data_IF_861418580354
#
_entry.id   IF_861418580354
#
_cell.length_a   1.000
_cell.length_b   1.000
_cell.length_c   1.000
_cell.angle_alpha   90.00
_cell.angle_beta   90.00
_cell.angle_gamma   90.00
#
_symmetry.space_group_name_H-M   'P 1'
#
loop_
_entity.id
_entity.type
_entity.pdbx_description
1 polymer ?
#
# COMPACT_ATOMS: atom_id res chain seq x y z
N UNK A 1 11.33 -56.66 -61.05
CA UNK A 1 11.08 -57.93 -60.46
C UNK A 1 10.99 -57.16 -58.93
N UNK A 2 9.98 -57.03 -58.21
CA UNK A 2 9.48 -57.15 -57.24
C UNK A 2 10.49 -57.11 -55.60
N UNK A 3 10.73 -55.81 -54.77
CA UNK A 3 9.58 -56.31 -53.46
C UNK A 3 9.30 -54.64 -52.99
N UNK A 4 8.17 -54.53 -52.60
CA UNK A 4 8.22 -53.25 -51.35
C UNK A 4 7.92 -54.04 -50.36
N UNK A 5 8.58 -53.51 -49.61
CA UNK A 5 8.25 -54.10 -47.73
C UNK A 5 8.02 -53.33 -46.81
N UNK A 6 7.21 -52.62 -46.38
CA UNK A 6 6.42 -51.98 -45.44
C UNK A 6 7.40 -51.57 -44.12
N UNK A 7 7.84 -50.50 -44.25
CA UNK A 7 8.17 -49.67 -42.99
C UNK A 7 6.99 -49.45 -42.12
N UNK A 8 7.47 -50.11 -40.78
CA UNK A 8 6.05 -49.76 -40.26
C UNK A 8 5.84 -49.05 -39.37
N UNK A 9 4.17 -48.99 -39.08
CA UNK A 9 3.13 -48.04 -38.47
C UNK A 9 3.60 -47.84 -37.08
N UNK A 10 4.86 -48.09 -36.86
CA UNK A 10 5.00 -48.03 -34.96
C UNK A 10 5.72 -46.87 -34.81
N UNK A 11 6.35 -45.72 -35.64
CA UNK A 11 6.15 -44.92 -35.06
C UNK A 11 5.38 -43.51 -34.50
N UNK A 12 4.11 -43.50 -35.26
CA UNK A 12 3.19 -42.48 -35.46
C UNK A 12 2.26 -42.70 -33.77
N UNK A 13 2.47 -43.64 -32.89
CA UNK A 13 1.66 -44.35 -31.79
C UNK A 13 2.13 -43.71 -30.38
N UNK A 14 3.39 -43.32 -30.55
CA UNK A 14 4.15 -42.43 -29.16
C UNK A 14 4.54 -41.28 -28.94
N UNK A 15 3.54 -40.27 -29.67
CA UNK A 15 3.91 -39.08 -29.82
C UNK A 15 2.68 -38.84 -29.56
N UNK A 16 1.35 -39.53 -29.23
CA UNK A 16 -0.01 -38.66 -29.00
C UNK A 16 -0.22 -39.23 -27.37
N UNK A 17 0.70 -40.06 -26.88
CA UNK A 17 0.92 -40.85 -25.54
C UNK A 17 1.95 -39.81 -24.00
N UNK A 18 2.00 -39.29 -24.97
CA UNK A 18 2.93 -37.70 -24.02
C UNK A 18 2.36 -36.65 -23.54
N UNK A 19 1.14 -36.64 -24.55
CA UNK A 19 0.10 -35.22 -24.58
C UNK A 19 -0.97 -35.86 -23.53
N UNK A 20 -1.11 -36.61 -23.66
CA UNK A 20 -2.23 -37.03 -22.41
C UNK A 20 -1.82 -37.49 -21.06
N UNK A 21 -0.93 -37.16 -20.79
CA UNK A 21 0.12 -37.76 -19.99
C UNK A 21 0.69 -36.10 -18.81
N UNK A 22 0.42 -35.23 -19.52
CA UNK A 22 0.39 -34.05 -19.29
C UNK A 22 -0.52 -33.24 -18.98
N UNK A 23 -1.62 -33.73 -19.10
CA UNK A 23 -3.09 -32.97 -18.94
C UNK A 23 -3.90 -33.36 -17.71
N UNK A 24 -3.18 -34.10 -17.19
CA UNK A 24 -4.16 -34.80 -15.74
C UNK A 24 -3.22 -34.81 -14.82
N UNK A 25 -2.06 -33.49 -14.72
CA UNK A 25 -1.47 -33.38 -13.24
C UNK A 25 -1.63 -32.03 -13.03
N UNK A 26 -2.71 -31.26 -13.22
CA UNK A 26 -3.27 -30.37 -12.85
C UNK A 26 -4.58 -30.72 -11.64
N UNK A 27 -4.46 -31.66 -11.55
CA UNK A 27 -5.53 -31.60 -10.31
C UNK A 27 -5.03 -31.66 -8.80
N UNK A 28 -4.66 -30.64 -8.17
CA UNK A 28 -4.62 -30.76 -6.59
C UNK A 28 -3.59 -30.10 -6.68
N UNK A 29 -3.90 -28.75 -6.15
CA UNK A 29 -4.81 -28.48 -4.48
C UNK A 29 -4.85 -27.18 -4.40
N UNK A 30 -5.89 -26.89 -4.56
CA UNK A 30 -6.89 -25.20 -4.43
C UNK A 30 -7.30 -26.08 -3.01
N UNK A 31 -6.79 -25.53 -1.71
CA UNK A 31 -7.46 -25.31 -0.35
C UNK A 31 -8.48 -24.81 -0.52
N UNK A 32 -9.57 -25.35 0.37
CA UNK A 32 -10.80 -24.35 0.47
C UNK A 32 -10.49 -23.81 1.54
N UNK A 33 -10.28 -22.54 1.00
CA UNK A 33 -10.80 -21.16 1.59
C UNK A 33 -11.50 -21.52 3.11
N UNK A 34 -11.18 -21.62 4.33
CA UNK A 34 -12.01 -22.10 5.49
C UNK A 34 -12.15 -20.51 5.75
N UNK A 35 -13.67 -20.20 4.99
CA UNK A 35 -13.67 -18.82 5.89
C UNK A 35 -14.43 -19.06 7.26
N UNK A 36 -13.35 -19.19 8.27
CA UNK A 36 -14.11 -19.45 9.40
C UNK A 36 -14.67 -17.11 9.85
N UNK A 37 -15.89 -17.30 8.99
CA UNK A 37 -16.81 -16.20 10.07
C UNK A 37 -15.87 -16.49 11.53
N UNK A 38 -15.40 -15.68 11.82
CA UNK A 38 -15.08 -15.58 13.68
C UNK A 38 -15.80 -14.36 13.50
N UNK A 39 -17.36 -14.96 14.35
CA UNK A 39 -18.59 -14.06 14.73
C UNK A 39 -17.74 -13.57 16.25
N UNK A 40 -17.42 -12.48 15.81
CA UNK A 40 -16.82 -11.39 17.11
C UNK A 40 -17.45 -9.85 17.46
N UNK A 41 -18.37 -9.96 17.90
CA UNK A 41 -19.52 -8.67 17.98
C UNK A 41 -18.36 -7.10 18.43
N UNK A 42 -18.59 -6.61 17.78
CA UNK A 42 -18.68 -5.18 17.86
C UNK A 42 -17.61 -4.34 16.50
N UNK A 43 -18.12 -4.38 15.50
CA UNK A 43 -17.46 -3.74 14.31
C UNK A 43 -18.82 -2.98 14.05
N UNK A 44 -18.68 -1.81 14.66
CA UNK A 44 -20.05 -0.91 14.04
C UNK A 44 -19.90 0.07 13.18
N UNK A 45 -19.97 -0.45 11.68
CA UNK A 45 -20.36 0.26 10.80
C UNK A 45 -19.38 1.14 9.70
N UNK A 46 -17.71 1.31 10.27
CA UNK A 46 -17.12 1.51 9.40
C UNK A 46 -17.02 1.09 8.00
N UNK A 47 -17.66 1.36 7.13
CA UNK A 47 -18.08 0.85 5.96
C UNK A 47 -16.52 1.25 5.11
N UNK A 48 -16.69 -0.24 4.79
CA UNK A 48 -14.88 -0.56 4.01
C UNK A 48 -15.23 0.11 2.62
N UNK A 49 -15.31 1.65 2.68
CA UNK A 49 -15.33 2.18 1.54
C UNK A 49 -14.07 1.52 0.69
N UNK A 50 -13.60 0.90 -0.10
CA UNK A 50 -12.62 0.38 -0.95
C UNK A 50 -11.66 1.95 -1.19
N UNK A 51 -10.35 2.04 -0.54
CA UNK A 51 -9.82 2.98 -1.19
C UNK A 51 -9.60 2.75 -2.04
N UNK A 52 -9.66 3.80 -3.44
CA UNK A 52 -9.16 4.03 -4.76
C UNK A 52 -8.26 4.49 -4.56
N UNK A 53 -7.24 4.47 -5.64
CA UNK A 53 -5.71 4.88 -5.74
C UNK A 53 -5.21 5.84 -7.08
N UNK A 54 -4.95 6.21 -7.32
CA UNK A 54 -4.10 6.46 -8.59
C UNK A 54 -3.03 5.77 -8.93
N UNK A 55 -3.03 5.56 -10.73
CA UNK A 55 -1.94 4.51 -11.04
C UNK A 55 -0.20 5.26 -10.40
N UNK A 56 0.78 4.31 -10.39
CA UNK A 56 1.92 5.05 -9.79
C UNK A 56 2.52 6.03 -11.31
N UNK A 57 3.01 6.77 -10.31
CA UNK A 57 3.42 8.28 -10.61
C UNK A 57 5.05 8.15 -10.33
N UNK A 58 5.72 8.61 -11.96
CA UNK A 58 6.98 8.52 -11.66
C UNK A 58 7.75 9.88 -11.65
N UNK A 59 8.04 10.84 -10.65
CA UNK A 59 8.14 12.62 -10.75
C UNK A 59 9.40 12.50 -9.95
N UNK A 60 10.30 13.25 -10.61
CA UNK A 60 11.97 13.29 -9.84
C UNK A 60 12.65 12.40 -9.10
N UNK A 61 12.62 11.39 -10.22
CA UNK A 61 13.33 10.16 -9.39
C UNK A 61 12.57 9.30 -8.15
N UNK A 62 11.32 9.89 -7.80
CA UNK A 62 10.16 8.86 -6.77
C UNK A 62 9.22 8.69 -7.28
N UNK A 63 8.51 7.62 -6.60
CA UNK A 63 7.03 7.28 -7.03
C UNK A 63 6.02 7.58 -5.82
N UNK A 64 4.76 7.75 -6.49
CA UNK A 64 3.51 8.75 -5.93
C UNK A 64 2.92 7.71 -6.43
N UNK A 65 2.03 7.55 -5.53
CA UNK A 65 0.40 7.04 -5.51
C UNK A 65 -0.46 8.19 -4.31
N UNK A 66 -1.99 8.36 -5.09
CA UNK A 66 -2.69 9.34 -4.60
C UNK A 66 -3.95 8.67 -4.31
N UNK A 67 -4.75 9.02 -3.09
CA UNK A 67 -5.75 8.42 -2.51
C UNK A 67 -6.97 8.86 -3.05
N UNK A 68 -7.25 8.68 -4.68
CA UNK A 68 -8.93 9.40 -4.78
C UNK A 68 -10.21 9.11 -3.88
N UNK A 69 -10.99 10.03 -4.38
CA UNK A 69 -12.68 9.99 -3.89
C UNK A 69 -13.26 10.09 -4.66
N UNK A 70 -14.89 8.67 -4.82
CA UNK A 70 -15.46 8.48 -5.23
C UNK A 70 -15.56 9.65 -6.80
N UNK A 71 -15.25 9.40 -7.91
CA UNK A 71 -15.73 10.60 -9.00
C UNK A 71 -14.03 10.75 -9.38
N UNK A 72 -13.15 10.72 -8.48
CA UNK A 72 -11.85 11.11 -9.18
C UNK A 72 -11.03 10.28 -9.92
N UNK A 73 -11.86 8.75 -10.21
CA UNK A 73 -10.69 7.53 -11.08
C UNK A 73 -10.51 8.35 -12.10
N UNK A 74 -10.34 8.83 -12.74
CA UNK A 74 -10.01 9.33 -14.18
C UNK A 74 -9.27 10.96 -14.06
N UNK A 75 -9.11 11.12 -12.82
CA UNK A 75 -8.39 12.44 -12.83
C UNK A 75 -6.83 12.38 -13.72
N UNK A 76 -6.21 13.00 -14.38
CA UNK A 76 -5.41 12.93 -14.77
C UNK A 76 -3.85 14.09 -14.02
N UNK A 77 -3.15 13.70 -13.72
CA UNK A 77 -1.55 14.08 -12.79
C UNK A 77 -1.63 15.64 -13.61
N UNK A 78 -1.29 16.50 -12.84
CA UNK A 78 -0.62 18.16 -13.57
C UNK A 78 1.04 17.93 -12.95
N UNK A 79 1.44 18.67 -14.15
CA UNK A 79 2.49 18.84 -13.71
C UNK A 79 2.87 19.93 -14.15
N UNK A 80 3.31 21.15 -13.18
CA UNK A 80 3.03 22.75 -12.95
C UNK A 80 4.47 23.46 -13.00
N UNK A 81 4.92 24.44 -13.23
CA UNK A 81 5.95 25.46 -12.53
C UNK A 81 6.04 26.46 -12.32
N UNK A 82 5.68 27.07 -10.66
CA UNK A 82 5.04 28.12 -10.22
C UNK A 82 6.14 28.57 -9.03
N UNK A 83 5.98 29.92 -9.34
CA UNK A 83 6.51 30.42 -7.85
C UNK A 83 8.35 30.02 -7.59
N UNK A 84 8.94 29.10 -8.83
CA UNK A 84 10.18 28.58 -8.83
C UNK A 84 9.99 27.47 -7.85
N UNK A 85 9.14 26.79 -8.19
CA UNK A 85 8.98 25.15 -7.65
C UNK A 85 8.15 24.47 -9.36
N UNK A 86 8.66 23.39 -9.06
CA UNK A 86 8.08 22.31 -9.97
C UNK A 86 6.90 21.69 -8.64
N UNK A 87 5.74 21.36 -9.05
CA UNK A 87 4.52 20.95 -8.69
C UNK A 87 4.17 19.48 -9.40
N UNK A 88 3.60 18.52 -8.86
CA UNK A 88 2.77 17.65 -9.16
C UNK A 88 1.59 17.44 -8.20
N UNK A 89 0.24 18.04 -9.08
CA UNK A 89 -0.66 17.97 -8.60
C UNK A 89 -1.69 16.58 -9.08
N UNK A 90 -2.73 16.33 -8.15
CA UNK A 90 -3.77 15.07 -8.37
C UNK A 90 -5.15 15.75 -7.87
N UNK A 91 -5.73 16.07 -8.01
CA UNK A 91 -6.95 16.71 -7.42
C UNK A 91 -7.06 18.01 -6.95
N UNK A 92 -7.25 17.68 -5.49
CA UNK A 92 -6.94 18.65 -4.50
C UNK A 92 -5.82 18.62 -3.96
N UNK A 93 -4.55 17.43 -4.28
CA UNK A 93 -3.35 17.14 -3.50
C UNK A 93 -2.46 17.55 -4.17
N UNK A 94 -1.35 17.83 -3.93
CA UNK A 94 -0.34 18.20 -4.11
C UNK A 94 1.14 17.70 -3.91
N UNK A 95 1.99 17.64 -4.17
CA UNK A 95 3.39 17.39 -4.07
C UNK A 95 4.16 18.61 -4.82
N UNK A 96 5.22 19.34 -4.51
CA UNK A 96 6.04 20.20 -4.64
C UNK A 96 7.26 20.20 -4.35
N UNK A 97 8.06 20.11 -5.26
CA UNK A 97 9.70 19.87 -4.98
C UNK A 97 10.19 21.31 -5.22
N UNK A 98 11.00 21.52 -4.27
CA UNK A 98 11.43 22.58 -3.14
C UNK A 98 13.44 22.28 -3.27
N UNK A 99 14.04 22.67 -4.59
CA UNK A 99 15.53 22.42 -4.61
C UNK A 99 15.49 20.93 -4.85
N UNK A 100 15.85 20.62 -3.49
CA UNK A 100 16.21 18.56 -3.86
C UNK A 100 15.43 18.30 -2.15
N UNK A 101 14.01 18.58 -1.93
CA UNK A 101 13.33 18.43 -1.09
C UNK A 101 11.65 18.50 -1.44
N UNK A 102 11.17 17.40 -1.19
CA UNK A 102 9.59 17.30 -1.56
C UNK A 102 8.87 18.11 -0.42
N UNK A 103 7.93 18.79 -0.47
CA UNK A 103 7.21 19.31 0.36
C UNK A 103 4.95 18.74 0.22
N UNK A 104 4.77 18.49 0.95
CA UNK A 104 3.21 18.21 1.02
C UNK A 104 2.78 18.85 2.13
N UNK A 105 1.64 19.53 2.03
CA UNK A 105 1.10 20.48 3.15
C UNK A 105 2.02 21.15 4.15
N UNK A 106 2.83 21.55 3.52
CA UNK A 106 4.05 22.38 4.45
C UNK A 106 5.15 21.80 5.33
N UNK A 107 4.73 20.18 5.29
CA UNK A 107 6.12 19.39 6.05
C UNK A 107 7.28 19.03 4.76
N UNK A 108 8.39 18.98 4.90
CA UNK A 108 9.59 18.65 4.12
C UNK A 108 10.16 17.63 4.57
N UNK A 109 10.10 16.49 3.37
CA UNK A 109 10.42 15.01 3.12
C UNK A 109 11.37 15.04 2.01
N UNK A 110 12.79 13.97 2.84
CA UNK A 110 13.58 13.47 1.99
C UNK A 110 13.70 12.17 1.85
N UNK A 111 12.75 11.72 0.64
CA UNK A 111 12.95 10.35 0.44
C UNK A 111 14.05 9.94 -0.32
N UNK A 112 14.30 8.43 -0.33
CA UNK A 112 15.40 7.97 -1.36
C UNK A 112 14.64 6.93 -2.63
N UNK A 113 15.08 7.28 -3.86
CA UNK A 113 14.93 6.70 -4.56
C UNK A 113 13.85 5.56 -4.65
N UNK A 114 14.47 4.71 -4.04
CA UNK A 114 13.51 3.20 -3.54
C UNK A 114 12.11 3.34 -2.83
N UNK A 115 12.04 4.65 -2.76
CA UNK A 115 10.42 4.37 -1.86
C UNK A 115 9.27 4.31 -2.96
N UNK A 116 8.56 4.14 -2.28
CA UNK A 116 7.14 4.51 -2.48
C UNK A 116 6.23 5.77 -1.98
N UNK A 117 6.19 6.57 -2.20
CA UNK A 117 5.15 7.47 -1.44
C UNK A 117 3.54 7.45 -1.79
N UNK A 118 2.87 7.35 -0.46
CA UNK A 118 1.13 6.73 -0.62
C UNK A 118 0.18 8.49 0.13
N UNK A 119 -0.18 9.05 -0.74
CA UNK A 119 -0.84 10.18 -0.18
C UNK A 119 -2.03 9.77 0.20
N UNK A 120 -2.11 10.01 0.88
CA UNK A 120 -3.62 9.65 1.76
C UNK A 120 -4.66 10.84 1.88
N UNK A 121 -5.93 10.19 1.99
CA UNK A 121 -6.66 11.62 2.20
C UNK A 121 -6.42 12.01 3.42
N UNK A 122 -7.15 13.30 3.51
CA UNK A 122 -6.43 13.98 4.87
C UNK A 122 -7.81 13.62 6.17
N UNK A 123 -7.18 12.78 7.02
CA UNK A 123 -8.03 12.60 7.92
C UNK A 123 -8.73 13.39 8.99
N UNK A 124 -9.81 13.72 9.14
CA UNK A 124 -11.00 13.72 10.11
C UNK A 124 -11.57 13.26 11.13
N UNK A 125 -12.14 13.69 11.98
CA UNK A 125 -13.28 13.01 13.30
C UNK A 125 -14.17 11.97 12.56
N UNK A 126 -14.40 12.14 11.29
CA UNK A 126 -15.85 11.85 10.95
C UNK A 126 -15.05 10.40 9.98
N UNK A 127 -14.03 10.78 9.56
CA UNK A 127 -13.15 9.90 8.46
C UNK A 127 -11.61 9.53 8.83
N UNK A 128 -11.12 9.01 10.14
CA UNK A 128 -10.20 8.79 10.54
C UNK A 128 -9.03 8.05 9.30
N UNK A 129 -7.70 8.06 9.75
CA UNK A 129 -7.23 7.10 8.99
C UNK A 129 -6.91 6.06 9.62
N UNK A 130 -6.87 4.83 8.82
CA UNK A 130 -7.10 3.35 9.49
C UNK A 130 -5.85 2.35 8.42
N UNK A 131 -5.25 2.09 9.37
CA UNK A 131 -4.29 1.09 8.56
C UNK A 131 -3.85 0.12 9.08
N UNK A 132 -3.70 -1.96 8.95
CA UNK A 132 -3.31 -2.33 9.50
C UNK A 132 -1.80 -3.22 8.68
N UNK A 133 -1.19 -3.47 9.58
CA UNK A 133 0.01 -3.80 8.78
C UNK A 133 0.57 -4.92 9.51
N UNK A 134 1.17 -5.94 9.20
CA UNK A 134 1.10 -7.53 10.46
C UNK A 134 0.10 -7.02 11.55
N UNK A 135 0.78 -7.03 12.50
CA UNK A 135 0.24 -6.72 14.09
C UNK A 135 0.15 -5.44 14.32
N UNK A 136 0.49 -4.46 13.48
CA UNK A 136 -0.29 -3.02 14.10
C UNK A 136 -1.06 -3.09 13.17
N UNK A 137 -2.32 -2.20 13.93
CA UNK A 137 -3.35 -1.19 13.90
C UNK A 137 -3.29 -0.31 14.33
N UNK A 138 -3.20 0.84 13.11
CA UNK A 138 -2.73 2.51 13.25
C UNK A 138 -4.28 3.31 13.22
N UNK A 139 -4.83 4.14 13.86
CA UNK A 139 -5.46 4.79 13.46
C UNK A 139 -5.11 6.15 13.65
N UNK A 140 -5.53 7.09 12.85
CA UNK A 140 -5.00 8.43 13.01
C UNK A 140 -6.87 9.43 12.76
N UNK A 141 -7.19 9.74 14.19
CA UNK A 141 -8.14 10.81 13.67
C UNK A 141 -8.14 11.82 13.05
N UNK A 142 -7.12 12.55 13.01
CA UNK A 142 -7.06 13.64 12.02
C UNK A 142 -7.49 14.91 12.71
N UNK A 143 -7.11 16.04 11.86
CA UNK A 143 -8.09 17.25 11.95
C UNK A 143 -8.20 17.62 10.80
N UNK A 144 -8.43 17.53 10.06
CA UNK A 144 -8.91 17.80 8.39
C UNK A 144 -7.74 18.76 7.88
N UNK A 145 -6.46 18.83 8.60
CA UNK A 145 -5.75 19.85 7.86
C UNK A 145 -4.57 19.16 6.63
N UNK A 146 -4.17 17.77 7.47
CA UNK A 146 -2.87 17.41 7.16
C UNK A 146 -3.33 16.28 6.95
N UNK A 147 -2.73 15.48 5.16
CA UNK A 147 -2.38 14.16 4.60
C UNK A 147 -1.59 13.20 5.84
N UNK A 148 -1.87 12.02 5.88
CA UNK A 148 -1.19 11.19 5.98
C UNK A 148 -0.59 10.25 4.84
N UNK A 149 0.90 10.85 4.88
CA UNK A 149 2.16 10.13 4.15
C UNK A 149 2.76 9.19 4.37
N UNK A 150 2.51 7.98 3.73
CA UNK A 150 3.19 6.61 4.06
C UNK A 150 4.11 6.40 3.21
N UNK A 151 5.55 6.46 3.41
CA UNK A 151 6.45 5.66 2.74
C UNK A 151 7.14 4.60 2.83
N UNK A 152 7.05 3.64 1.98
CA UNK A 152 7.20 2.72 1.77
C UNK A 152 8.74 1.92 1.03
N UNK A 153 9.71 1.22 1.94
CA UNK A 153 11.04 1.13 1.42
C UNK A 153 11.01 -0.20 1.16
N UNK A 154 11.70 -0.59 0.27
CA UNK A 154 12.33 -2.10 0.05
C UNK A 154 12.65 -2.82 0.93
N UNK A 155 13.40 -2.53 2.15
CA UNK A 155 13.58 -3.56 3.22
C UNK A 155 12.54 -3.57 4.18
N UNK A 156 11.27 -3.19 3.46
CA UNK A 156 9.91 -3.70 4.16
C UNK A 156 9.48 -2.47 5.30
N UNK A 157 10.29 -1.76 5.58
CA UNK A 157 10.26 -0.41 6.96
C UNK A 157 8.51 0.42 5.90
N UNK A 158 7.58 0.65 6.59
CA UNK A 158 6.35 1.62 6.67
C UNK A 158 6.86 2.23 7.55
N UNK A 159 6.80 3.86 6.97
CA UNK A 159 6.60 5.31 7.64
C UNK A 159 4.99 5.70 7.45
N UNK A 160 4.64 5.84 8.75
CA UNK A 160 3.25 6.89 7.72
C UNK A 160 4.06 7.98 8.97
N UNK A 161 3.37 9.35 8.27
CA UNK A 161 3.51 10.93 8.92
C UNK A 161 2.63 11.72 8.72
N UNK A 162 2.26 12.19 10.11
CA UNK A 162 0.82 13.13 10.40
C UNK A 162 1.09 14.33 10.92
N UNK A 163 1.37 15.50 10.48
CA UNK A 163 1.70 16.55 10.73
C UNK A 163 3.35 16.28 11.63
N UNK A 164 3.81 16.30 13.05
CA UNK A 164 4.95 16.27 13.41
C UNK A 164 4.86 14.76 14.00
N UNK A 165 3.76 14.15 14.13
CA UNK A 165 3.86 12.40 14.83
C UNK A 165 4.37 11.79 13.61
N UNK A 166 5.24 10.75 13.63
CA UNK A 166 5.27 9.57 13.08
C UNK A 166 5.22 8.01 13.44
N UNK A 167 4.97 7.31 12.93
CA UNK A 167 5.10 6.05 13.07
C UNK A 167 5.36 5.02 12.13
N UNK A 168 6.44 4.21 12.39
CA UNK A 168 7.73 3.63 11.77
C UNK A 168 7.71 2.06 12.00
N UNK A 169 7.31 1.38 11.20
CA UNK A 169 7.11 -0.13 11.34
C UNK A 169 8.23 -1.21 10.43
N UNK A 170 9.34 -1.55 11.18
CA UNK A 170 10.55 -2.21 10.47
C UNK A 170 10.36 -3.37 10.25
N UNK A 171 10.61 -4.07 9.09
CA UNK A 171 10.70 -5.27 8.45
C UNK A 171 10.42 -6.53 9.36
N UNK A 172 10.66 -6.23 10.38
CA UNK A 172 10.62 -7.23 11.47
C UNK A 172 9.40 -7.22 12.42
N UNK A 173 8.87 -6.03 11.80
CA UNK A 173 7.59 -5.87 13.21
C UNK A 173 7.52 -5.20 13.57
N UNK A 174 8.94 -4.68 14.34
CA UNK A 174 8.97 -3.36 15.75
C UNK A 174 8.53 -2.35 15.12
N UNK A 175 7.62 -1.75 15.77
CA UNK A 175 7.25 -0.45 15.67
C UNK A 175 7.89 0.74 16.66
N UNK A 176 7.89 2.08 16.01
CA UNK A 176 8.11 2.98 16.74
C UNK A 176 7.44 4.49 16.15
N UNK A 177 6.87 4.35 17.67
CA UNK A 177 5.94 5.64 17.37
C UNK A 177 6.71 6.86 17.61
N UNK A 178 6.56 8.26 16.90
CA UNK A 178 7.38 9.57 17.45
C UNK A 178 6.84 10.62 17.07
N UNK A 179 6.18 11.97 18.28
CA UNK A 179 5.66 12.80 18.05
C UNK A 179 5.29 13.36 19.90
N UNK A 180 3.89 13.82 19.61
CA UNK A 180 3.91 14.37 20.90
C UNK A 180 3.95 13.71 21.69
N UNK A 181 5.03 13.20 22.45
CA UNK A 181 5.09 12.81 24.07
C UNK A 181 6.15 12.44 23.85
N UNK A 182 6.58 10.91 24.67
CA UNK A 182 7.81 10.52 24.61
C UNK A 182 7.91 9.40 23.43
N UNK A 183 8.78 9.11 22.59
CA UNK A 183 9.14 7.81 21.48
C UNK A 183 8.88 6.84 22.21
N UNK A 184 8.22 6.38 21.88
CA UNK A 184 7.50 5.29 21.98
C UNK A 184 8.29 3.63 21.14
N UNK A 185 8.69 2.37 21.69
CA UNK A 185 8.99 1.59 20.98
C UNK A 185 8.21 -0.18 21.14
N UNK A 186 7.44 -0.54 20.69
CA UNK A 186 6.78 -1.85 20.51
C UNK A 186 7.11 -3.01 19.86
N UNK A 187 6.90 -4.06 19.75
CA UNK A 187 7.42 -5.50 18.94
C UNK A 187 5.94 -6.20 19.53
N UNK A 188 4.81 -6.69 18.35
CA UNK A 188 4.12 -7.72 18.49
C UNK A 188 2.75 -6.79 18.36
N UNK A 189 2.06 -7.49 18.60
CA UNK A 189 0.33 -6.73 18.49
C UNK A 189 0.23 -5.45 19.42
N UNK A 190 -0.32 -4.21 18.62
CA UNK A 190 -0.70 -2.64 19.17
C UNK A 190 -1.16 -2.17 18.16
N UNK A 191 -2.13 -2.07 18.94
CA UNK A 191 -3.64 -0.99 18.55
C UNK A 191 -3.21 0.20 18.88
N UNK A 192 -2.77 1.19 18.09
CA UNK A 192 -1.76 2.49 18.10
C UNK A 192 -3.31 3.41 17.72
N UNK A 193 -3.43 3.82 19.15
CA UNK A 193 -4.80 4.94 18.06
C UNK A 193 -4.08 6.71 18.75
N UNK A 194 -3.82 7.54 17.45
CA UNK A 194 -3.88 8.75 17.89
C UNK A 194 -4.58 9.46 17.26
N UNK A 195 -4.37 10.40 18.22
CA UNK A 195 -5.27 11.99 18.44
C UNK A 195 -5.03 12.87 16.35
N UNK A 196 -6.07 13.88 17.02
CA UNK A 196 -5.72 15.22 15.88
C UNK A 196 -4.22 15.67 15.67
N UNK A 197 -3.75 15.98 16.53
CA UNK A 197 -2.33 15.90 16.55
C UNK A 197 -0.76 15.36 16.61
N UNK A 198 -1.65 13.54 16.49
CA UNK A 198 -0.52 13.27 16.97
C UNK A 198 0.17 12.22 17.96
N UNK A 199 -0.73 13.42 19.01
CA UNK A 199 -0.39 12.22 20.28
C UNK A 199 -1.12 10.85 20.46
N UNK A 200 -0.49 10.30 21.45
CA UNK A 200 -0.93 8.65 21.43
C UNK A 200 -2.55 9.79 22.54
N UNK A 201 -3.42 8.63 21.94
CA UNK A 201 -4.58 8.46 23.00
C UNK A 201 -4.75 7.35 23.68
N UNK A 202 -4.75 6.22 23.28
CA UNK A 202 -4.76 4.87 23.74
C UNK A 202 -3.47 4.00 22.57
N UNK A 203 -3.50 3.16 23.43
CA UNK A 203 -2.59 1.81 22.89
C UNK A 203 -2.52 0.87 23.29
N UNK A 204 -2.95 -0.77 23.18
CA UNK A 204 -3.62 -1.65 23.51
C UNK A 204 -2.51 -3.23 22.85
N UNK A 205 -2.34 -3.84 23.70
CA UNK A 205 -1.93 -5.02 22.66
C UNK A 205 -3.35 -5.97 21.96
#
# INVERSE_FOLDING_TARGET
>A
MIRFSSISRTWILCTWLTLALALLLQISCEGVASSRQNSGSGATSAQLEQTLWSPTLYWSGIRFRFELTPGEENLTPRYLYEGNSDILRVGNRQVTLKRTRFQIDGAYYNWPAESIIWIHRIPDPERPFYRREGALQLTWVGDGKHAVVEEQRQDGTIVWTLATARVTRRGDGTVLYQGRGPDVTRSGPWKLLLGPRGEIVAGSS
#
